data_IF_203436245993
#
_entry.id   IF_203436245993
#
_cell.length_a   1.000
_cell.length_b   1.000
_cell.length_c   1.000
_cell.angle_alpha   90.00
_cell.angle_beta   90.00
_cell.angle_gamma   90.00
#
_symmetry.space_group_name_H-M   'P 1'
#
loop_
_entity.id
_entity.type
_entity.pdbx_description
1 polymer ?
#
# COMPACT_ATOMS: atom_id res chain seq x y z
N UNK A 1 7.24 -4.53 -6.61
CA UNK A 1 6.58 -5.38 -5.97
C UNK A 1 6.25 -6.51 -7.28
N UNK A 2 5.83 -8.16 -7.05
CA UNK A 2 5.81 -8.45 -8.16
C UNK A 2 4.13 -7.92 -8.51
N UNK A 3 3.52 -8.71 -9.64
CA UNK A 3 1.87 -7.93 -9.69
C UNK A 3 0.75 -8.28 -9.23
N UNK A 4 1.47 -9.74 -8.01
CA UNK A 4 0.54 -10.51 -6.99
C UNK A 4 0.80 -9.42 -5.71
N UNK A 5 1.46 -9.06 -5.62
CA UNK A 5 1.58 -8.40 -3.88
C UNK A 5 1.19 -7.06 -3.62
N UNK A 6 0.95 -6.13 -5.26
CA UNK A 6 0.34 -5.09 -5.54
C UNK A 6 -0.99 -5.21 -5.47
N UNK A 7 -1.32 -6.54 -5.88
CA UNK A 7 -2.91 -6.62 -5.70
C UNK A 7 -3.56 -7.02 -4.08
N UNK A 8 -2.90 -7.55 -3.74
CA UNK A 8 -3.03 -7.88 -2.28
C UNK A 8 -3.02 -6.78 -1.41
N UNK A 9 -1.84 -5.68 -2.10
CA UNK A 9 -1.80 -4.34 -1.25
C UNK A 9 -3.21 -3.59 -1.43
N UNK A 10 -3.59 -3.64 -2.86
CA UNK A 10 -5.07 -2.90 -2.81
C UNK A 10 -5.80 -3.38 -2.06
N UNK A 11 -6.06 -4.69 -2.31
CA UNK A 11 -7.38 -5.37 -1.49
C UNK A 11 -7.15 -5.28 0.29
N UNK A 12 -6.22 -5.44 0.66
CA UNK A 12 -6.48 -4.69 1.84
C UNK A 12 -6.61 -3.75 2.12
N UNK A 13 -6.16 -2.54 1.48
CA UNK A 13 -6.67 -1.19 1.29
C UNK A 13 -8.87 -1.09 1.46
N UNK A 14 -9.06 -2.10 -0.10
CA UNK A 14 -10.46 -2.23 -0.28
C UNK A 14 -11.35 -2.86 1.09
N UNK A 15 -10.72 -3.96 1.93
CA UNK A 15 -11.29 -4.49 2.67
C UNK A 15 -11.18 -3.61 3.86
N UNK A 16 -10.34 -3.26 4.32
CA UNK A 16 -10.31 -1.29 5.54
C UNK A 16 -11.34 -0.67 4.78
N UNK A 17 -11.41 -0.19 4.23
CA UNK A 17 -12.49 0.56 3.53
C UNK A 17 -13.77 -0.11 3.77
N UNK A 18 -14.29 -1.53 3.73
CA UNK A 18 -15.38 -1.82 3.90
C UNK A 18 -15.59 -1.99 5.10
N UNK A 19 -14.67 -2.18 6.06
CA UNK A 19 -14.96 -2.44 7.48
C UNK A 19 -14.90 -1.54 7.94
N UNK A 20 -14.12 -0.66 7.63
CA UNK A 20 -14.74 0.60 8.46
C UNK A 20 -15.76 1.50 8.22
N UNK A 21 -16.09 1.67 6.94
CA UNK A 21 -17.80 1.94 6.34
C UNK A 21 -18.64 1.33 7.22
N UNK A 22 -18.96 0.20 6.91
CA UNK A 22 -19.55 -1.09 7.58
C UNK A 22 -19.46 -0.53 9.08
N UNK A 23 -18.84 -0.27 10.24
CA UNK A 23 -18.85 -0.33 11.35
C UNK A 23 -19.64 1.14 11.92
N UNK A 24 -18.63 2.11 10.73
CA UNK A 24 -18.87 3.88 11.09
C UNK A 24 -20.60 3.54 10.63
N UNK A 25 -21.23 2.96 10.29
CA UNK A 25 -22.91 2.80 10.14
C UNK A 25 -23.91 2.33 10.71
N UNK A 26 -23.02 0.78 11.24
CA UNK A 26 -23.38 0.35 12.49
C UNK A 26 -23.40 1.26 14.02
N UNK A 27 -22.62 2.12 14.07
CA UNK A 27 -22.64 3.24 14.69
C UNK A 27 -23.24 4.31 15.19
N UNK A 28 -23.17 4.96 13.79
CA UNK A 28 -24.46 5.98 13.36
C UNK A 28 -25.73 5.52 13.82
N UNK A 29 -25.98 4.38 13.74
CA UNK A 29 -27.62 4.17 13.81
C UNK A 29 -27.55 3.96 15.05
N UNK A 30 -26.48 3.85 16.38
CA UNK A 30 -26.92 3.89 17.45
C UNK A 30 -26.58 5.29 17.88
N UNK A 31 -25.56 6.22 17.73
CA UNK A 31 -25.25 7.04 18.41
C UNK A 31 -26.28 8.55 17.75
N UNK A 32 -27.27 8.15 16.27
CA UNK A 32 -27.10 9.35 15.85
C UNK A 32 -26.50 10.25 15.29
N UNK A 33 -26.79 11.95 15.02
CA UNK A 33 -25.87 13.06 14.90
C UNK A 33 -25.09 13.81 15.75
N UNK A 34 -24.50 14.98 16.11
CA UNK A 34 -24.15 15.49 16.48
C UNK A 34 -22.56 15.30 16.85
N UNK A 35 -21.90 15.93 17.99
CA UNK A 35 -20.66 16.32 17.83
C UNK A 35 -20.02 14.91 17.85
N UNK A 36 -20.14 13.51 18.57
CA UNK A 36 -19.50 12.32 18.48
C UNK A 36 -19.44 11.89 16.97
N UNK A 37 -20.78 11.69 16.14
CA UNK A 37 -20.59 11.51 14.67
C UNK A 37 -19.30 12.16 13.94
N UNK A 38 -19.75 13.73 14.48
CA UNK A 38 -18.51 14.48 13.65
C UNK A 38 -17.33 13.67 13.61
N UNK A 39 -16.93 13.55 14.84
CA UNK A 39 -15.43 12.87 15.16
C UNK A 39 -15.25 11.75 14.65
N UNK A 40 -16.03 10.90 14.49
CA UNK A 40 -16.07 9.60 13.97
C UNK A 40 -15.63 9.57 12.44
N UNK A 41 -16.22 10.46 11.72
CA UNK A 41 -16.64 11.16 10.16
C UNK A 41 -15.00 11.66 9.76
N UNK A 42 -14.47 12.17 11.27
CA UNK A 42 -13.10 13.05 10.81
C UNK A 42 -12.26 12.01 10.43
N UNK A 43 -12.15 11.78 11.91
CA UNK A 43 -11.23 9.98 12.30
C UNK A 43 -11.37 9.23 11.69
N UNK A 44 -12.43 8.61 11.21
CA UNK A 44 -12.13 7.70 10.16
C UNK A 44 -12.05 8.06 8.45
N UNK A 45 -11.95 9.18 8.21
CA UNK A 45 -11.89 9.68 6.60
C UNK A 45 -10.42 9.93 7.25
N UNK A 46 -9.47 10.41 7.79
CA UNK A 46 -8.13 10.33 8.41
C UNK A 46 -7.36 9.01 8.63
N UNK A 47 -8.06 7.87 9.22
CA UNK A 47 -7.26 6.85 8.68
C UNK A 47 -7.51 6.33 7.48
N UNK A 48 -8.39 6.30 6.93
CA UNK A 48 -8.79 5.95 5.26
C UNK A 48 -8.20 6.30 4.69
N UNK A 49 -7.73 8.04 4.64
CA UNK A 49 -7.06 8.63 3.78
C UNK A 49 -5.61 8.26 4.10
N UNK A 50 -4.90 8.11 5.11
CA UNK A 50 -3.20 8.14 5.42
C UNK A 50 -3.06 6.30 4.89
N UNK A 51 -3.95 5.95 5.75
CA UNK A 51 -3.90 4.20 5.09
C UNK A 51 -3.46 3.98 3.75
N UNK A 52 -5.07 4.73 2.65
CA UNK A 52 -4.46 4.23 1.28
C UNK A 52 -3.32 5.31 1.04
N UNK A 53 -2.76 6.21 1.37
CA UNK A 53 -1.65 7.25 0.87
C UNK A 53 -0.19 6.05 1.14
N UNK A 54 0.09 5.60 2.79
CA UNK A 54 0.73 4.65 2.63
C UNK A 54 0.98 4.05 1.83
N UNK A 55 0.24 2.86 1.65
CA UNK A 55 0.07 2.17 1.11
C UNK A 55 0.29 2.22 -0.88
N UNK A 56 -0.15 3.54 -1.35
CA UNK A 56 0.40 4.08 -2.38
C UNK A 56 1.69 4.28 -2.36
N UNK A 57 2.26 5.36 -1.51
CA UNK A 57 3.75 5.54 -1.15
C UNK A 57 4.68 4.25 -1.39
N UNK A 58 4.53 3.61 -0.91
CA UNK A 58 5.02 2.28 -0.80
C UNK A 58 4.77 1.42 -1.69
N UNK A 59 3.69 1.63 -2.85
CA UNK A 59 3.81 0.58 -4.15
C UNK A 59 4.74 1.89 -4.81
N UNK A 60 4.52 3.38 -5.02
CA UNK A 60 5.03 4.28 -5.61
C UNK A 60 7.09 3.77 -5.56
N UNK A 61 7.38 3.68 -4.10
CA UNK A 61 8.89 4.05 -3.71
C UNK A 61 9.24 2.38 -4.19
N UNK A 62 8.26 1.34 -4.29
CA UNK A 62 8.89 -0.05 -4.28
C UNK A 62 9.36 0.06 -6.13
N UNK A 63 9.15 0.72 -6.35
CA UNK A 63 9.13 0.71 -8.21
C UNK A 63 10.31 1.62 -8.73
N UNK A 64 10.73 2.11 -7.57
CA UNK A 64 11.89 3.09 -7.62
C UNK A 64 13.71 2.60 -7.20
N UNK A 65 13.33 2.17 -5.87
CA UNK A 65 14.05 0.85 -5.24
C UNK A 65 14.43 -0.04 -6.18
N UNK A 66 13.42 -0.50 -6.92
CA UNK A 66 13.79 -2.22 -7.13
C UNK A 66 15.21 -1.93 -8.74
N UNK A 67 14.53 -0.61 -8.85
CA UNK A 67 15.59 -0.51 -10.45
C UNK A 67 17.45 -0.36 -10.01
N UNK A 68 16.73 0.43 -9.00
CA UNK A 68 18.46 0.68 -8.60
C UNK A 68 19.44 -0.85 -7.88
N UNK A 69 18.30 -1.57 -7.17
CA UNK A 69 18.91 -2.49 -6.07
C UNK A 69 19.33 -3.76 -7.20
N UNK A 70 18.25 -4.17 -8.11
CA UNK A 70 18.96 -4.93 -9.30
C UNK A 70 19.06 -5.25 -10.30
N UNK A 71 19.07 -3.43 -10.90
CA UNK A 71 20.56 -3.06 -11.94
C UNK A 71 21.98 -3.00 -11.80
N UNK A 72 22.57 -3.05 -10.66
CA UNK A 72 23.70 -3.06 -10.26
C UNK A 72 24.11 -4.62 -9.70
N UNK A 73 22.99 -5.33 -9.35
CA UNK A 73 23.02 -6.87 -9.71
C UNK A 73 23.48 -7.82 -10.91
N UNK A 74 22.39 -7.43 -11.76
CA UNK A 74 22.57 -7.93 -12.97
C UNK A 74 23.84 -7.32 -13.87
N UNK A 75 24.03 -6.55 -13.47
CA UNK A 75 25.12 -6.04 -13.99
C UNK A 75 26.88 -6.76 -13.69
N UNK A 76 26.59 -7.16 -12.38
CA UNK A 76 27.84 -7.60 -11.94
C UNK A 76 27.89 -9.53 -12.85
N UNK A 77 26.49 -9.98 -12.56
CA UNK A 77 26.42 -11.42 -12.76
C UNK A 77 26.30 -11.26 -14.24
N UNK A 78 26.27 -10.45 -15.21
CA UNK A 78 26.43 -10.04 -16.68
C UNK A 78 27.75 -9.97 -16.88
N UNK A 79 28.64 -9.45 -16.01
CA UNK A 79 30.11 -9.19 -15.95
C UNK A 79 30.63 -11.05 -15.59
N UNK A 80 30.53 -11.41 -14.60
CA UNK A 80 31.08 -13.04 -13.89
C UNK A 80 30.52 -13.71 -15.50
N UNK A 81 29.39 -13.93 -16.37
CA UNK A 81 29.15 -14.61 -17.39
C UNK A 81 29.82 -14.43 -18.33
N UNK A 82 29.81 -13.12 -19.10
CA UNK A 82 31.33 -12.68 -19.61
C UNK A 82 33.06 -12.77 -19.54
N UNK A 83 33.06 -12.65 -18.19
CA UNK A 83 34.17 -13.60 -17.73
C UNK A 83 34.82 -15.01 -17.78
N UNK A 84 33.93 -15.42 -17.76
CA UNK A 84 33.78 -17.45 -17.95
C UNK A 84 33.39 -17.34 -19.50
N UNK A 85 32.57 -16.53 -20.26
CA UNK A 85 32.96 -17.04 -21.63
C UNK A 85 34.44 -16.69 -22.04
N UNK A 86 35.21 -16.12 -21.80
CA UNK A 86 36.14 -15.19 -22.63
C UNK A 86 37.83 -16.56 -21.75
N UNK A 87 37.31 -17.10 -20.54
CA UNK A 87 38.57 -18.01 -20.29
C UNK A 87 37.92 -19.31 -20.82
#
# INVERSE_FOLDING_TARGET
MFAGDRLFAWAFVVVLWAVVLFVFVQIYAIIGGGPIATVLIIAGALVLLFNTAAIAAMIRHYSHEKSFIYGLDIRHLDEMRAAKKRG
#
